data_IF_940720261058
#
_entry.id   IF_940720261058
#
_cell.length_a   1.000
_cell.length_b   1.000
_cell.length_c   1.000
_cell.angle_alpha   90.00
_cell.angle_beta   90.00
_cell.angle_gamma   90.00
#
_symmetry.space_group_name_H-M   'P 1'
#
loop_
_entity.id
_entity.type
_entity.pdbx_description
1 polymer ?
#
# COMPACT_ATOMS: atom_id res chain seq x y z
N UNK A 1 12.03 -21.46 11.68
CA UNK A 1 11.40 -22.22 11.82
C UNK A 1 10.19 -22.67 10.73
N UNK A 2 9.46 -22.88 10.83
CA UNK A 2 7.96 -23.81 10.55
C UNK A 2 7.57 -22.66 9.21
N UNK A 3 7.71 -21.28 9.52
CA UNK A 3 7.57 -20.15 8.53
C UNK A 3 8.56 -20.25 7.42
N UNK A 4 9.83 -20.21 7.37
CA UNK A 4 10.79 -20.00 6.35
C UNK A 4 10.50 -21.60 5.67
N UNK A 5 10.45 -22.73 6.19
CA UNK A 5 10.20 -23.80 5.23
C UNK A 5 9.17 -23.93 4.74
N UNK A 6 8.12 -23.24 5.25
CA UNK A 6 6.87 -22.78 4.51
C UNK A 6 7.24 -21.94 3.22
N UNK A 7 7.80 -21.02 3.30
CA UNK A 7 8.18 -19.91 1.73
C UNK A 7 9.51 -20.82 1.23
N UNK A 8 10.20 -21.63 1.41
CA UNK A 8 11.09 -22.51 0.53
C UNK A 8 10.27 -23.65 -0.52
N UNK A 9 9.22 -23.98 0.73
CA UNK A 9 8.76 -25.32 -0.31
C UNK A 9 7.49 -24.57 -1.63
N UNK A 10 6.75 -23.22 -0.33
CA UNK A 10 6.15 -22.54 -1.61
C UNK A 10 6.72 -21.76 -2.82
N UNK A 11 8.35 -21.49 -3.06
CA UNK A 11 8.54 -20.45 -4.12
C UNK A 11 9.79 -21.63 -4.35
N UNK A 12 10.17 -22.94 -3.93
CA UNK A 12 10.80 -23.68 -4.76
C UNK A 12 12.68 -22.79 -4.25
N UNK A 13 12.39 -22.34 -2.86
CA UNK A 13 13.78 -21.69 -2.46
C UNK A 13 15.32 -22.99 -2.43
N UNK A 14 16.18 -22.65 -2.19
CA UNK A 14 17.41 -22.94 -1.92
C UNK A 14 17.61 -24.61 -2.56
N UNK A 15 17.13 -24.79 -4.02
CA UNK A 15 17.66 -25.88 -4.63
C UNK A 15 16.41 -26.96 -4.04
N UNK A 16 15.29 -26.50 -3.53
CA UNK A 16 14.34 -27.60 -3.50
C UNK A 16 13.14 -27.07 -4.43
N UNK A 17 12.37 -28.45 -5.44
CA UNK A 17 11.36 -28.17 -5.95
C UNK A 17 10.42 -27.56 -5.18
N UNK A 18 9.55 -26.63 -5.93
CA UNK A 18 8.05 -26.41 -5.13
C UNK A 18 7.81 -27.24 -4.69
N UNK A 19 6.63 -27.30 -3.80
CA UNK A 19 5.78 -28.15 -3.04
C UNK A 19 4.51 -27.26 -2.25
N UNK A 20 3.84 -26.24 -3.25
CA UNK A 20 3.02 -25.74 -1.99
C UNK A 20 1.80 -26.33 -1.65
N UNK A 21 1.49 -27.59 -1.64
CA UNK A 21 1.14 -28.73 -0.57
C UNK A 21 0.95 -28.40 0.60
N UNK A 22 2.43 -28.88 0.67
CA UNK A 22 3.14 -29.48 1.67
C UNK A 22 3.38 -27.88 2.30
N UNK A 23 3.83 -26.77 1.46
CA UNK A 23 4.02 -25.24 2.27
C UNK A 23 3.20 -24.71 2.75
N UNK A 24 1.71 -25.23 2.22
CA UNK A 24 0.68 -24.37 3.41
C UNK A 24 0.18 -25.09 4.55
N UNK A 25 0.36 -26.69 4.80
CA UNK A 25 1.10 -27.11 5.76
C UNK A 25 1.79 -26.80 7.19
N UNK A 26 2.61 -26.81 6.32
CA UNK A 26 3.88 -26.11 7.26
C UNK A 26 3.29 -24.17 7.68
N UNK A 27 2.68 -23.68 7.07
CA UNK A 27 2.32 -22.57 7.12
C UNK A 27 1.25 -22.12 7.97
N UNK A 28 0.54 -23.36 8.19
CA UNK A 28 -0.67 -23.60 9.08
C UNK A 28 -0.47 -23.52 10.11
N UNK A 29 0.85 -24.55 10.25
CA UNK A 29 1.55 -25.12 11.63
C UNK A 29 2.39 -23.78 12.34
N UNK A 30 3.44 -22.52 11.26
CA UNK A 30 3.36 -21.74 11.42
C UNK A 30 2.07 -20.51 12.25
N UNK A 31 1.21 -20.55 11.55
CA UNK A 31 0.46 -19.39 12.02
C UNK A 31 -0.57 -20.04 13.43
N UNK A 32 -0.63 -21.22 13.62
CA UNK A 32 -1.10 -21.21 14.97
C UNK A 32 -0.57 -21.90 16.13
N UNK A 33 1.25 -20.86 16.08
CA UNK A 33 2.08 -20.76 16.95
C UNK A 33 2.25 -19.02 16.33
N UNK A 34 1.49 -18.59 16.07
CA UNK A 34 2.10 -17.06 15.85
C UNK A 34 1.40 -16.09 16.85
N UNK A 35 3.23 -15.37 17.48
CA UNK A 35 3.23 -14.22 18.30
C UNK A 35 3.42 -13.16 17.92
N UNK A 36 3.65 -11.63 18.44
CA UNK A 36 4.18 -10.75 17.89
C UNK A 36 5.04 -10.38 17.26
N UNK A 37 6.37 -11.65 17.39
CA UNK A 37 7.86 -11.61 16.58
C UNK A 37 7.34 -12.24 15.80
N UNK A 38 6.42 -13.22 15.63
CA UNK A 38 6.29 -14.42 14.32
C UNK A 38 4.88 -14.44 13.27
N UNK A 39 4.31 -12.92 13.03
CA UNK A 39 3.16 -13.11 12.50
C UNK A 39 2.60 -13.32 10.97
N UNK A 40 3.98 -13.01 10.63
CA UNK A 40 3.95 -13.60 8.71
C UNK A 40 3.22 -14.75 8.49
N UNK A 41 3.22 -15.89 8.97
CA UNK A 41 2.78 -17.35 8.57
C UNK A 41 1.39 -16.86 8.40
N UNK A 42 0.45 -16.08 9.40
CA UNK A 42 -0.80 -15.89 8.91
C UNK A 42 -1.42 -14.41 8.14
N UNK A 43 -0.63 -13.75 7.71
CA UNK A 43 -0.29 -12.39 6.42
C UNK A 43 -0.49 -14.07 5.36
N UNK A 44 0.94 -14.44 5.21
CA UNK A 44 0.65 -15.16 4.09
C UNK A 44 -0.50 -16.52 3.37
N UNK A 45 -1.15 -16.99 4.95
CA UNK A 45 -2.18 -17.88 4.74
C UNK A 45 -3.70 -16.81 4.26
N UNK A 46 -3.35 -15.86 4.62
CA UNK A 46 -4.28 -14.89 4.35
C UNK A 46 -4.19 -14.30 2.82
N UNK A 47 -3.19 -14.39 2.37
CA UNK A 47 -2.87 -13.96 1.03
C UNK A 47 -2.90 -14.97 -0.07
N UNK A 48 -3.23 -16.01 0.20
CA UNK A 48 -3.53 -17.07 -0.11
C UNK A 48 -4.89 -17.43 -0.27
N UNK A 49 -5.87 -17.33 0.56
CA UNK A 49 -7.26 -17.20 0.60
C UNK A 49 -7.91 -15.83 -0.02
N UNK A 50 -7.33 -15.01 0.20
CA UNK A 50 -7.79 -13.84 -1.01
C UNK A 50 -7.61 -14.20 -2.29
N UNK A 51 -6.81 -14.99 -2.49
CA UNK A 51 -6.94 -14.86 -4.10
C UNK A 51 -7.55 -15.83 -4.94
N UNK A 52 -7.99 -15.66 -5.59
CA UNK A 52 -9.78 -16.58 -6.39
C UNK A 52 -8.24 -17.52 -7.45
N UNK A 53 -7.46 -17.03 -8.11
CA UNK A 53 -6.91 -18.23 -8.36
C UNK A 53 -5.83 -19.00 -8.00
N UNK A 54 -5.67 -18.86 -6.67
CA UNK A 54 -5.14 -20.13 -5.79
C UNK A 54 -6.07 -21.02 -6.25
N UNK A 55 -4.89 -22.27 -5.89
CA UNK A 55 -5.14 -23.79 -6.48
C UNK A 55 -5.22 -24.73 -5.52
N UNK A 56 -4.06 -24.03 -4.40
CA UNK A 56 -3.77 -24.86 -3.01
C UNK A 56 -4.90 -25.14 -1.76
N UNK A 57 -5.48 -23.59 -1.68
CA UNK A 57 -6.22 -22.97 -1.00
C UNK A 57 -7.55 -23.02 -1.20
N UNK A 58 -8.99 -22.90 -0.97
CA UNK A 58 -10.05 -22.28 -1.60
C UNK A 58 -9.82 -20.75 -0.97
N UNK A 59 -10.55 -20.33 -2.11
CA UNK A 59 -10.64 -19.16 -1.84
C UNK A 59 -11.97 -18.51 -1.03
N UNK A 60 -11.41 -17.99 -0.24
CA UNK A 60 -12.58 -17.59 1.39
C UNK A 60 -11.90 -15.84 2.01
N UNK A 61 -12.72 -15.22 1.35
CA UNK A 61 -12.40 -13.39 2.22
C UNK A 61 -12.93 -13.44 3.27
N UNK A 62 -13.41 -13.82 3.81
CA UNK A 62 -13.99 -13.72 5.37
C UNK A 62 -12.61 -14.16 6.26
N UNK A 63 -12.59 -15.79 5.71
CA UNK A 63 -11.39 -16.19 6.84
C UNK A 63 -9.86 -15.44 6.62
N UNK A 64 -9.86 -15.15 4.94
CA UNK A 64 -8.35 -14.03 4.72
C UNK A 64 -8.98 -12.81 5.10
N UNK A 65 -9.72 -12.15 6.02
CA UNK A 65 -9.72 -11.15 6.54
C UNK A 65 -9.39 -11.58 8.25
N UNK A 66 -9.91 -12.67 8.76
CA UNK A 66 -9.57 -13.04 9.92
C UNK A 66 -8.32 -13.38 10.27
N UNK A 67 -7.57 -14.15 9.59
CA UNK A 67 -6.21 -14.21 9.14
C UNK A 67 -5.28 -13.29 9.24
N UNK A 68 -5.73 -12.28 8.53
CA UNK A 68 -5.11 -10.29 8.35
C UNK A 68 -5.52 -9.88 9.64
N UNK A 69 -6.70 -10.03 10.04
CA UNK A 69 -6.97 -9.16 11.19
C UNK A 69 -6.14 -9.77 12.75
N UNK A 70 -5.62 -11.28 12.83
CA UNK A 70 -5.06 -11.96 13.48
C UNK A 70 -3.29 -11.01 14.10
N UNK A 71 -3.36 -11.38 12.50
CA UNK A 71 -1.58 -10.82 12.33
C UNK A 71 -1.58 -9.33 12.72
N UNK A 72 -2.97 -8.74 11.88
CA UNK A 72 -2.76 -7.35 12.59
C UNK A 72 -2.71 -6.88 14.30
N UNK A 73 -3.27 -7.65 14.91
CA UNK A 73 -3.77 -7.58 16.05
C UNK A 73 -2.22 -7.74 16.76
N UNK A 74 -1.39 -8.58 16.34
CA UNK A 74 0.33 -8.77 16.36
C UNK A 74 0.72 -8.17 16.06
N UNK A 75 0.30 -6.99 15.87
CA UNK A 75 1.03 -5.63 15.01
C UNK A 75 2.01 -5.43 13.69
N UNK A 76 1.40 -6.57 12.75
CA UNK A 76 1.67 -7.02 11.30
C UNK A 76 1.63 -6.08 10.46
N UNK A 77 2.49 -4.74 10.46
CA UNK A 77 2.06 -3.48 9.54
C UNK A 77 1.33 -3.71 8.39
N UNK A 78 2.42 -4.66 7.54
CA UNK A 78 1.49 -5.40 6.05
C UNK A 78 0.09 -5.57 6.22
N UNK A 79 -0.43 -6.18 7.19
CA UNK A 79 -1.53 -6.53 7.15
C UNK A 79 -2.90 -5.85 7.99
N UNK A 80 -2.18 -4.60 8.84
CA UNK A 80 -3.14 -3.89 8.80
C UNK A 80 -3.36 -2.74 8.03
N UNK A 81 -2.13 -2.77 6.96
CA UNK A 81 -2.53 -1.66 5.70
C UNK A 81 -3.19 -2.36 4.93
N UNK A 82 -3.19 -4.10 4.44
CA UNK A 82 -4.23 -5.12 4.04
C UNK A 82 -5.65 -4.69 4.21
N UNK A 83 -5.99 -4.66 5.64
CA UNK A 83 -7.36 -4.40 6.59
C UNK A 83 -7.70 -2.85 5.92
N UNK A 84 -6.85 -1.80 6.37
CA UNK A 84 -7.02 -0.02 5.80
C UNK A 84 -7.81 -0.41 4.35
N UNK A 85 -6.93 -1.29 3.55
CA UNK A 85 -7.50 -1.36 2.29
C UNK A 85 -8.64 -2.09 2.10
N UNK A 86 -9.01 -2.65 2.67
CA UNK A 86 -10.45 -3.51 2.88
C UNK A 86 -11.43 -2.76 3.30
N UNK A 87 -11.23 -1.97 4.77
CA UNK A 87 -12.33 -1.23 4.62
C UNK A 87 -12.69 -0.21 4.13
N UNK A 88 -11.32 0.28 3.10
CA UNK A 88 -12.05 1.91 1.76
C UNK A 88 -12.52 1.07 0.93
N UNK A 89 -12.35 0.10 0.61
CA UNK A 89 -13.18 -0.61 -0.91
C UNK A 89 -14.11 -1.62 -0.53
N UNK A 90 -14.40 -2.05 0.56
CA UNK A 90 -15.17 -3.12 0.71
C UNK A 90 -14.83 -4.32 0.34
N UNK A 91 -13.74 -4.84 0.48
CA UNK A 91 -12.88 -6.45 -0.26
C UNK A 91 -13.10 -7.18 1.01
N UNK A 92 -12.55 -7.99 0.94
CA UNK A 92 -12.29 -9.09 2.30
C UNK A 92 -13.66 -9.21 2.95
N UNK A 93 -15.16 -9.21 2.46
CA UNK A 93 -16.28 -9.54 2.89
C UNK A 93 -16.23 -8.32 4.48
N UNK A 94 -15.13 -7.50 3.83
CA UNK A 94 -15.18 -5.87 4.77
C UNK A 94 -16.64 -5.17 4.37
N UNK A 95 -17.25 -4.21 4.79
CA UNK A 95 -18.08 -2.91 4.47
C UNK A 95 -17.61 -1.89 4.25
N UNK A 96 -17.76 -1.21 3.51
CA UNK A 96 -16.73 0.37 2.70
C UNK A 96 -16.84 1.16 4.66
N UNK A 97 -16.00 1.39 5.50
CA UNK A 97 -16.14 2.01 6.34
C UNK A 97 -14.99 2.86 6.98
N UNK A 98 -14.64 4.38 6.37
CA UNK A 98 -13.32 4.95 6.44
C UNK A 98 -13.33 5.25 8.43
N UNK A 99 -13.71 4.93 8.93
CA UNK A 99 -13.62 5.17 10.48
C UNK A 99 -12.11 3.85 10.34
N UNK A 100 -12.42 2.56 9.78
CA UNK A 100 -12.20 1.38 10.12
C UNK A 100 -10.59 1.68 9.43
N UNK A 101 -10.53 2.06 7.93
CA UNK A 101 -9.83 2.16 7.28
C UNK A 101 -8.76 2.75 7.56
N UNK A 102 -9.13 4.42 8.17
CA UNK A 102 -8.68 5.33 8.86
C UNK A 102 -7.00 4.54 9.82
N UNK A 103 -7.98 4.03 10.69
CA UNK A 103 -7.65 3.62 11.72
C UNK A 103 -6.53 2.77 11.68
N UNK A 104 -6.53 1.52 10.55
CA UNK A 104 -5.90 0.61 10.78
C UNK A 104 -4.90 1.60 9.55
N UNK A 105 -5.39 2.57 8.57
CA UNK A 105 -3.97 2.58 8.01
C UNK A 105 -3.02 3.38 8.82
N UNK A 106 -3.45 4.23 9.88
CA UNK A 106 -2.49 5.06 11.39
C UNK A 106 -1.59 3.83 11.90
N UNK A 107 -2.41 2.58 12.10
CA UNK A 107 -1.27 2.02 13.15
C UNK A 107 -0.48 1.17 12.42
N UNK A 108 -0.53 1.14 10.59
CA UNK A 108 0.17 0.26 10.00
C UNK A 108 1.13 1.76 9.39
N UNK A 109 1.18 2.98 9.10
CA UNK A 109 1.75 4.24 9.00
C UNK A 109 2.78 4.64 10.54
N UNK A 110 2.52 4.25 11.68
CA UNK A 110 3.15 4.56 12.41
C UNK A 110 4.32 3.37 13.01
N UNK A 111 4.18 2.32 11.79
CA UNK A 111 5.26 1.39 12.36
C UNK A 111 5.88 1.73 10.92
N UNK A 112 6.15 2.80 10.04
CA UNK A 112 6.53 2.97 8.99
C UNK A 112 6.02 2.20 7.45
N UNK A 113 4.85 1.70 7.66
CA UNK A 113 4.17 1.13 6.53
C UNK A 113 4.04 2.16 5.31
N UNK A 114 5.01 2.28 4.12
CA UNK A 114 4.94 2.92 3.02
C UNK A 114 3.63 3.48 2.75
N UNK A 115 3.27 1.91 2.39
CA UNK A 115 1.63 2.19 1.40
C UNK A 115 0.82 2.64 2.62
N UNK A 116 0.72 2.29 3.78
CA UNK A 116 -0.71 3.19 4.60
C UNK A 116 -0.28 4.66 4.87
N UNK A 117 1.12 4.82 4.72
CA UNK A 117 1.27 6.47 4.53
C UNK A 117 1.03 6.69 3.49
N UNK A 118 1.18 6.16 1.97
CA UNK A 118 0.80 6.61 0.81
C UNK A 118 -1.01 6.89 0.56
N UNK A 119 -1.67 5.92 1.30
CA UNK A 119 -2.71 5.72 1.51
C UNK A 119 -3.66 6.78 2.87
N UNK A 120 -2.99 7.21 3.60
CA UNK A 120 -3.22 8.35 4.38
C UNK A 120 -3.11 9.34 3.57
N UNK A 121 -2.27 9.78 2.87
CA UNK A 121 -1.99 11.06 2.05
C UNK A 121 -2.77 11.21 1.36
N UNK A 122 -3.76 10.20 0.49
CA UNK A 122 -5.31 10.53 0.09
C UNK A 122 -6.09 10.48 0.72
N UNK A 123 -6.43 10.00 1.98
CA UNK A 123 -7.24 10.50 2.99
C UNK A 123 -7.40 11.82 3.24
N UNK A 124 -6.31 12.46 3.97
CA UNK A 124 -5.99 13.62 4.16
C UNK A 124 -6.90 14.25 3.05
N UNK A 125 -6.17 13.92 1.77
CA UNK A 125 -6.73 15.15 0.58
C UNK A 125 -7.82 15.01 0.20
N UNK A 126 -8.48 14.10 0.42
CA UNK A 126 -10.11 14.19 -0.02
C UNK A 126 -11.10 14.46 1.82
N UNK A 127 -10.34 14.32 2.98
CA UNK A 127 -11.21 14.09 3.92
C UNK A 127 -12.14 12.89 4.10
N UNK A 128 -12.84 12.58 4.79
CA UNK A 128 -13.78 11.30 5.20
C UNK A 128 -14.79 12.27 6.24
N UNK A 129 -15.74 12.87 5.87
CA UNK A 129 -17.01 13.10 6.51
C UNK A 129 -17.48 12.70 8.02
N UNK A 130 -17.37 13.27 9.07
CA UNK A 130 -17.40 12.76 10.18
C UNK A 130 -16.34 12.07 10.98
N UNK A 131 -14.69 11.78 10.35
CA UNK A 131 -13.80 11.31 10.58
C UNK A 131 -13.10 11.79 10.16
N UNK A 132 -12.12 12.28 8.93
CA UNK A 132 -11.28 12.79 8.98
C UNK A 132 -11.19 14.46 8.68
N UNK A 133 -10.80 15.43 8.66
CA UNK A 133 -10.96 16.61 7.93
C UNK A 133 -9.93 16.52 6.79
N UNK A 134 -10.01 16.94 5.84
CA UNK A 134 -9.59 17.58 4.44
C UNK A 134 -7.94 18.25 5.14
N UNK A 135 -6.96 17.83 4.32
CA UNK A 135 -5.71 18.88 5.06
C UNK A 135 -4.58 18.55 4.03
N UNK A 136 -4.33 19.47 3.37
CA UNK A 136 -3.78 19.70 2.27
C UNK A 136 -2.21 19.64 2.90
N UNK A 137 -2.05 20.23 4.01
CA UNK A 137 -0.20 19.88 4.27
C UNK A 137 -0.13 18.15 5.09
N UNK A 138 -1.12 17.97 5.71
CA UNK A 138 -1.12 16.46 6.25
C UNK A 138 -0.86 15.29 4.93
N UNK A 139 -1.65 15.74 3.83
CA UNK A 139 -1.71 14.85 2.32
C UNK A 139 0.23 15.00 2.04
N UNK A 140 0.48 16.25 1.94
CA UNK A 140 2.21 16.08 1.55
C UNK A 140 2.71 15.55 2.24
N UNK A 141 2.78 15.77 3.28
CA UNK A 141 3.59 15.43 4.52
C UNK A 141 3.58 13.89 4.60
N UNK A 142 2.32 12.74 4.61
CA UNK A 142 2.27 11.70 4.35
C UNK A 142 2.88 11.42 2.78
N UNK A 143 2.14 11.70 1.66
CA UNK A 143 2.76 11.27 0.63
C UNK A 143 4.42 11.26 0.64
N UNK A 144 5.16 12.71 1.22
CA UNK A 144 6.46 12.70 1.06
C UNK A 144 6.90 11.83 2.07
N UNK A 145 6.38 11.54 3.28
CA UNK A 145 7.18 10.00 4.24
C UNK A 145 6.99 9.03 3.21
N UNK A 146 6.43 8.35 2.22
CA UNK A 146 5.74 7.38 1.74
C UNK A 146 6.93 7.56 1.00
N UNK A 147 7.26 8.35 -0.42
CA UNK A 147 8.10 9.24 -1.44
C UNK A 147 9.68 8.71 -0.87
N UNK A 148 9.92 8.82 0.32
CA UNK A 148 11.09 8.89 0.83
C UNK A 148 11.83 7.09 1.09
N UNK A 149 10.69 6.38 0.71
CA UNK A 149 10.98 5.15 1.00
C UNK A 149 11.04 4.04 -0.20
N UNK A 150 10.53 5.29 -1.33
CA UNK A 150 11.28 4.53 -2.57
C UNK A 150 9.99 4.01 -3.53
N UNK A 151 8.57 4.59 -2.91
CA UNK A 151 7.63 4.29 -3.28
C UNK A 151 7.07 4.86 -5.01
N UNK A 152 7.34 4.59 -6.26
CA UNK A 152 6.92 4.98 -6.56
C UNK A 152 5.61 6.28 -7.32
N UNK A 153 4.66 5.40 -6.99
CA UNK A 153 3.50 6.32 -6.94
C UNK A 153 3.52 7.32 -5.73
N UNK A 154 3.73 7.72 -4.83
CA UNK A 154 4.16 8.08 -3.67
C UNK A 154 5.25 9.26 -4.14
N UNK A 155 6.26 9.02 -5.19
CA UNK A 155 6.95 10.04 -5.67
C UNK A 155 6.41 10.68 -6.80
N UNK A 156 5.08 10.33 -7.55
CA UNK A 156 4.48 10.55 -8.42
C UNK A 156 3.69 11.62 -7.54
N UNK A 157 2.82 11.42 -6.55
CA UNK A 157 2.03 12.06 -5.69
C UNK A 157 2.85 13.44 -5.08
N UNK A 158 3.98 13.29 -5.00
CA UNK A 158 5.22 14.56 -3.97
C UNK A 158 5.26 15.20 -4.94
N UNK A 159 5.20 14.75 -6.61
CA UNK A 159 5.45 15.24 -7.88
C UNK A 159 4.83 16.37 -8.23
N UNK A 160 3.69 15.59 -8.03
CA UNK A 160 2.09 16.47 -8.41
C UNK A 160 1.62 18.06 -7.71
N UNK A 161 1.87 16.92 -6.38
CA UNK A 161 1.74 18.66 -5.05
C UNK A 161 2.62 19.62 -4.84
N UNK A 162 3.90 19.01 -5.19
CA UNK A 162 4.58 20.45 -5.74
C UNK A 162 4.13 21.03 -6.89
N UNK A 163 3.49 20.63 -8.36
CA UNK A 163 3.94 21.09 -9.28
C UNK A 163 2.33 21.95 -9.18
N UNK A 164 0.68 21.56 -8.63
CA UNK A 164 0.02 22.28 -8.27
C UNK A 164 -0.09 23.19 -6.99
N UNK A 165 0.82 22.76 -5.67
CA UNK A 165 0.66 23.95 -4.77
C UNK A 165 -0.08 23.25 -3.59
N UNK A 166 -0.46 21.49 -3.86
CA UNK A 166 -1.03 21.27 -2.59
C UNK A 166 -0.12 20.84 -1.35
N UNK A 167 -0.76 21.69 -0.38
CA UNK A 167 0.42 21.46 1.15
C UNK A 167 1.94 22.04 0.77
N UNK A 168 1.80 22.71 0.02
CA UNK A 168 3.61 22.89 -0.61
C UNK A 168 3.04 24.28 -1.46
N UNK A 169 4.07 24.92 -1.40
CA UNK A 169 4.32 26.36 -2.19
C UNK A 169 4.29 25.53 -4.10
N UNK A 170 4.45 26.26 -5.02
CA UNK A 170 4.35 25.65 -6.15
C UNK A 170 5.44 25.43 -6.72
N UNK A 171 6.19 24.15 -7.25
CA UNK A 171 7.74 24.22 -6.83
C UNK A 171 8.11 23.13 -7.81
N UNK A 172 7.59 23.47 -9.46
CA UNK A 172 8.36 22.54 -10.88
C UNK A 172 9.96 22.36 -10.75
N UNK A 173 10.26 22.99 -10.30
CA UNK A 173 11.78 22.14 -10.33
C UNK A 173 11.82 20.75 -9.12
N UNK A 174 11.39 20.82 -8.53
CA UNK A 174 11.22 19.92 -7.14
C UNK A 174 9.85 18.98 -7.86
N UNK A 175 8.78 19.27 -8.35
CA UNK A 175 7.71 18.31 -8.89
C UNK A 175 8.82 17.36 -10.44
N UNK A 176 9.51 18.08 -11.30
CA UNK A 176 10.41 18.03 -11.92
C UNK A 176 11.11 16.60 -11.57
N UNK A 177 12.27 16.62 -10.08
CA UNK A 177 12.91 15.90 -9.41
C UNK A 177 11.97 14.59 -8.91
N UNK A 178 11.31 14.70 -8.27
CA UNK A 178 10.07 13.36 -8.13
C UNK A 178 9.31 12.90 -9.42
N UNK A 179 9.12 13.40 -10.18
CA UNK A 179 8.91 12.61 -11.18
C UNK A 179 9.52 11.65 -12.01
N UNK A 180 10.57 12.37 -11.91
CA UNK A 180 12.43 11.67 -12.64
C UNK A 180 12.54 10.74 -11.96
N UNK A 181 12.41 10.57 -10.56
CA UNK A 181 12.73 9.46 -9.49
C UNK A 181 11.57 8.05 -9.92
N UNK A 182 10.42 8.91 -10.19
CA UNK A 182 9.11 7.76 -10.50
C UNK A 182 8.86 6.94 -11.62
N UNK A 183 9.43 7.69 -12.64
CA UNK A 183 9.79 7.30 -13.94
C UNK A 183 11.02 6.65 -14.25
N UNK A 184 11.81 7.06 -12.60
CA UNK A 184 13.30 6.15 -13.20
C UNK A 184 12.49 4.20 -12.42
N UNK A 185 11.56 4.08 -11.92
CA UNK A 185 10.85 3.26 -11.69
C UNK A 185 9.75 3.07 -12.52
N UNK A 186 10.02 3.21 -13.83
CA UNK A 186 9.02 2.84 -14.48
C UNK A 186 7.24 3.15 -14.59
N UNK A 187 6.70 3.79 -13.21
CA UNK A 187 5.79 4.56 -13.46
C UNK A 187 5.28 5.36 -14.72
N UNK A 188 4.25 4.92 -15.17
CA UNK A 188 4.07 5.60 -16.75
C UNK A 188 3.51 7.03 -16.61
N UNK A 189 2.70 7.37 -15.52
CA UNK A 189 2.07 8.81 -15.56
C UNK A 189 3.05 9.87 -15.00
N UNK A 190 4.40 9.00 -14.67
CA UNK A 190 5.37 10.14 -14.06
C UNK A 190 6.12 10.37 -15.71
N UNK A 191 6.34 9.03 -16.25
CA UNK A 191 7.52 9.22 -17.25
C UNK A 191 6.64 10.70 -18.22
N UNK A 192 5.17 10.43 -18.46
CA UNK A 192 4.48 11.08 -19.31
C UNK A 192 4.78 12.53 -19.05
N UNK A 193 4.52 13.18 -17.37
CA UNK A 193 4.75 14.46 -16.77
C UNK A 193 6.41 14.57 -17.29
N UNK A 194 7.10 14.07 -16.70
CA UNK A 194 8.74 14.33 -17.50
C UNK A 194 8.73 14.75 -18.72
N UNK A 195 8.21 13.95 -19.96
CA UNK A 195 8.36 14.39 -21.00
C UNK A 195 7.86 15.80 -21.63
N UNK A 196 6.37 15.94 -20.50
CA UNK A 196 5.40 17.30 -20.93
C UNK A 196 6.27 18.70 -20.24
N UNK A 197 6.98 18.25 -19.01
CA UNK A 197 7.56 19.34 -18.56
C UNK A 197 8.75 19.53 -19.32
N UNK A 198 9.57 19.31 -19.62
CA UNK A 198 10.74 19.08 -20.46
C UNK A 198 10.18 20.11 -22.14
N UNK A 199 9.19 19.56 -21.91
CA UNK A 199 8.89 20.15 -23.73
C UNK A 199 8.20 21.55 -23.44
N UNK A 200 7.74 21.78 -22.15
CA UNK A 200 7.27 23.39 -22.08
C UNK A 200 7.94 24.07 -21.41
N UNK A 201 9.52 23.71 -21.43
CA UNK A 201 10.69 24.40 -20.89
C UNK A 201 10.11 24.76 -19.19
N UNK A 202 9.43 23.96 -18.66
CA UNK A 202 9.51 23.84 -17.43
C UNK A 202 7.83 24.95 -16.92
N UNK A 203 7.37 25.54 -17.99
CA UNK A 203 5.95 26.22 -17.57
C UNK A 203 4.77 25.06 -17.79
N UNK A 204 4.17 25.55 -16.76
CA UNK A 204 3.35 24.46 -16.13
C UNK A 204 2.12 24.70 -17.20
N UNK A 205 1.45 23.30 -17.74
CA UNK A 205 0.06 23.89 -18.86
C UNK A 205 -0.90 23.79 -17.99
N UNK A 206 -2.12 25.42 -18.15
CA UNK A 206 -2.95 25.35 -17.68
C UNK A 206 -3.74 24.90 -17.37
N UNK A 207 -3.53 23.84 -17.61
CA UNK A 207 -4.75 22.63 -17.50
C UNK A 207 -4.63 21.74 -16.48
N UNK A 208 -5.03 21.73 -15.15
CA UNK A 208 -5.02 20.81 -14.08
C UNK A 208 -6.38 19.29 -14.57
N UNK A 209 -5.35 18.26 -14.91
CA UNK A 209 -6.24 16.96 -15.30
C UNK A 209 -7.01 16.63 -14.18
N UNK A 210 -8.32 16.87 -14.10
CA UNK A 210 -9.29 16.17 -13.61
C UNK A 210 -8.82 15.33 -11.93
N UNK A 211 -9.72 15.26 -10.86
CA UNK A 211 -9.72 14.70 -9.77
C UNK A 211 -9.85 13.24 -9.72
N UNK A 212 -9.67 12.57 -10.66
CA UNK A 212 -9.42 11.07 -10.60
C UNK A 212 -7.78 10.63 -10.68
N UNK A 213 -7.26 11.37 -10.05
CA UNK A 213 -5.34 11.15 -9.70
C UNK A 213 -4.91 10.67 -8.42
N UNK A 214 -6.19 10.47 -7.63
CA UNK A 214 -5.53 9.95 -6.09
C UNK A 214 -5.36 8.82 -5.72
N UNK A 215 -6.55 7.79 -5.97
CA UNK A 215 -7.24 6.54 -5.58
C UNK A 215 -7.11 5.96 -6.94
N UNK A 216 -6.33 4.68 -6.64
CA UNK A 216 -5.88 3.23 -7.22
C UNK A 216 -4.30 2.68 -6.54
#
# INVERSE_FOLDING_TARGET
>A
GMYKLGMVLLYGLLDQPANPREAIVWLRRAASQADEDNPHALYELATHHADPSNRFVPYNEALARDLYTQAARLGHAPSQCKLGDAYANGTLACPVDPRSSVAWFNKAANKGEGQAELALSGWYLTGAEGVLMQSDSEAYTWARRAANKGIANAEYAVGHYSEVGIGTPVNLDEALRWYTRAAAKQHPRAIQRVQDLKASNGRAPLKVPDADCVVM
#
